data_IF_907871012451
#
_entry.id   IF_907871012451
#
_cell.length_a   1.000
_cell.length_b   1.000
_cell.length_c   1.000
_cell.angle_alpha   90.00
_cell.angle_beta   90.00
_cell.angle_gamma   90.00
#
_symmetry.space_group_name_H-M   'P 1'
#
loop_
_entity.id
_entity.type
_entity.pdbx_description
1 polymer ?
#
# COMPACT_ATOMS: atom_id res chain seq x y z
N UNK A 1 -0.02 33.41 14.33
CA UNK A 1 -0.23 32.19 15.34
C UNK A 1 -1.91 31.85 14.97
N UNK A 2 -1.69 30.66 14.16
CA UNK A 2 -2.84 29.69 14.02
C UNK A 2 -3.49 29.16 15.02
N UNK A 3 -4.40 29.15 15.76
CA UNK A 3 -5.19 28.38 16.60
C UNK A 3 -5.19 26.74 16.18
N UNK A 4 -4.92 26.32 16.79
CA UNK A 4 -5.41 24.55 16.86
C UNK A 4 -6.36 24.56 17.34
N UNK A 5 -7.31 24.30 16.00
CA UNK A 5 -8.35 24.20 16.15
C UNK A 5 -9.16 22.40 16.66
N UNK A 6 -9.57 22.21 17.70
CA UNK A 6 -10.26 20.79 17.93
C UNK A 6 -11.03 20.08 17.16
N UNK A 7 -11.03 20.43 15.20
CA UNK A 7 -11.86 19.80 14.60
C UNK A 7 -11.12 18.64 13.93
N UNK A 8 -10.26 18.39 13.96
CA UNK A 8 -9.21 17.36 12.61
C UNK A 8 -9.07 15.95 13.43
N UNK A 9 -9.86 15.94 14.37
CA UNK A 9 -9.43 14.84 15.05
C UNK A 9 -11.03 13.99 14.84
N UNK A 10 -10.48 12.30 14.10
CA UNK A 10 -11.57 11.26 13.90
C UNK A 10 -11.57 10.38 14.95
N UNK A 11 -10.42 9.14 15.44
CA UNK A 11 -10.52 8.16 15.89
C UNK A 11 -9.15 8.04 16.06
N UNK A 12 -8.63 6.84 16.98
CA UNK A 12 -7.45 6.01 17.40
C UNK A 12 -7.74 5.07 17.15
N UNK A 13 -6.88 4.07 16.64
CA UNK A 13 -6.73 2.71 16.70
C UNK A 13 -5.66 2.39 17.43
N UNK A 14 -5.00 1.55 18.52
CA UNK A 14 -4.54 1.05 19.05
C UNK A 14 -3.86 -0.42 18.67
N UNK A 15 -2.48 -0.60 18.30
CA UNK A 15 -2.33 -2.25 18.20
C UNK A 15 -1.38 -2.47 19.15
N UNK A 16 -1.36 -4.06 19.75
CA UNK A 16 -0.23 -4.84 20.39
C UNK A 16 1.06 -4.49 19.47
N UNK A 17 2.10 -5.36 19.88
CA UNK A 17 3.18 -5.47 18.65
C UNK A 17 2.93 -6.54 18.40
N UNK A 18 2.13 -7.69 18.84
CA UNK A 18 2.05 -8.94 18.14
C UNK A 18 1.17 -8.54 17.17
N UNK A 19 -0.27 -7.91 17.28
CA UNK A 19 -1.22 -7.82 16.28
C UNK A 19 -0.34 -6.84 15.12
N UNK A 20 0.45 -5.90 15.12
CA UNK A 20 1.17 -5.12 14.10
C UNK A 20 2.01 -6.03 13.23
N UNK A 21 2.32 -6.62 13.99
CA UNK A 21 3.44 -7.65 13.36
C UNK A 21 3.29 -8.93 12.88
N UNK A 22 1.69 -9.22 12.96
CA UNK A 22 1.04 -10.10 12.26
C UNK A 22 0.35 -9.23 10.55
N UNK A 23 -0.11 -8.76 11.00
CA UNK A 23 -0.57 -7.62 9.89
C UNK A 23 1.11 -7.25 8.80
N UNK A 24 2.05 -6.57 9.29
CA UNK A 24 3.30 -6.69 8.60
C UNK A 24 3.61 -7.72 7.90
N UNK A 25 3.48 -9.58 8.49
CA UNK A 25 3.93 -10.62 7.84
C UNK A 25 3.25 -10.52 6.86
N UNK A 26 1.68 -10.23 7.01
CA UNK A 26 0.62 -10.44 5.76
C UNK A 26 1.44 -9.53 4.79
N UNK A 27 1.34 -7.98 4.94
CA UNK A 27 1.59 -7.12 3.83
C UNK A 27 2.85 -7.92 3.12
N UNK A 28 3.94 -7.64 4.06
CA UNK A 28 5.14 -8.17 3.29
C UNK A 28 5.00 -9.30 2.15
N UNK A 29 3.99 -10.31 2.70
CA UNK A 29 3.39 -11.79 2.01
C UNK A 29 3.11 -11.61 0.77
N UNK A 30 2.03 -10.46 0.64
CA UNK A 30 1.13 -10.00 -0.16
C UNK A 30 2.03 -9.36 -1.47
N UNK A 31 3.01 -8.53 -1.11
CA UNK A 31 4.05 -8.02 -2.03
C UNK A 31 5.13 -8.66 -2.23
N UNK A 32 5.59 -9.64 -1.73
CA UNK A 32 5.64 -11.20 -2.10
C UNK A 32 5.75 -11.65 -3.21
N UNK A 33 4.53 -11.55 -3.17
CA UNK A 33 3.86 -12.41 -4.34
C UNK A 33 3.55 -12.19 -5.40
N UNK A 34 2.93 -10.31 -5.57
CA UNK A 34 3.11 -9.94 -6.30
C UNK A 34 4.41 -9.37 -7.65
N UNK A 35 5.62 -9.66 -6.66
CA UNK A 35 6.87 -9.16 -7.22
C UNK A 35 6.95 -10.91 -8.05
N UNK A 36 6.55 -11.66 -7.02
CA UNK A 36 6.81 -13.39 -8.44
C UNK A 36 5.43 -12.96 -9.76
N UNK A 37 4.70 -12.63 -9.57
CA UNK A 37 4.19 -12.22 -10.61
C UNK A 37 4.33 -11.68 -11.53
N UNK A 38 4.95 -10.35 -11.02
CA UNK A 38 6.16 -9.53 -12.11
C UNK A 38 6.91 -9.58 -12.57
N UNK A 39 7.80 -10.52 -11.74
CA UNK A 39 9.02 -11.55 -12.58
C UNK A 39 8.59 -12.90 -13.77
N UNK A 40 7.35 -13.41 -13.23
CA UNK A 40 6.31 -14.09 -14.31
C UNK A 40 6.15 -13.65 -15.68
N UNK A 41 5.55 -12.50 -15.22
CA UNK A 41 4.97 -11.12 -16.40
C UNK A 41 6.42 -11.10 -17.42
N UNK A 42 7.46 -10.76 -16.95
CA UNK A 42 8.33 -10.02 -17.53
C UNK A 42 8.74 -11.39 -18.26
N UNK A 43 8.94 -12.23 -17.74
CA UNK A 43 9.40 -14.04 -18.92
C UNK A 43 8.64 -13.98 -19.43
N UNK A 44 7.15 -14.07 -20.03
CA UNK A 44 6.13 -13.96 -20.68
C UNK A 44 6.41 -13.08 -21.78
N UNK A 45 6.37 -11.60 -21.42
CA UNK A 45 6.52 -10.51 -22.41
C UNK A 45 7.95 -10.59 -23.01
N UNK A 46 8.88 -10.53 -22.00
CA UNK A 46 10.60 -10.62 -22.60
C UNK A 46 10.95 -11.08 -23.62
N UNK A 47 10.70 -12.38 -23.59
CA UNK A 47 10.65 -14.09 -23.99
C UNK A 47 10.63 -13.34 -25.82
N UNK A 48 9.59 -13.38 -25.78
CA UNK A 48 8.61 -13.42 -27.32
C UNK A 48 8.94 -11.79 -28.04
N UNK A 49 9.05 -10.98 -26.97
CA UNK A 49 9.68 -9.58 -27.71
C UNK A 49 10.73 -9.41 -28.22
N UNK A 50 11.98 -9.80 -27.37
CA UNK A 50 13.81 -10.11 -27.87
C UNK A 50 13.59 -10.75 -28.74
N UNK A 51 13.01 -12.10 -28.94
CA UNK A 51 12.81 -12.85 -29.80
C UNK A 51 12.36 -12.27 -31.61
N UNK A 52 11.13 -11.31 -31.13
CA UNK A 52 10.70 -11.08 -32.57
C UNK A 52 10.96 -9.91 -32.62
N UNK A 53 11.34 -9.31 -32.08
CA UNK A 53 12.11 -7.71 -32.30
C UNK A 53 13.59 -7.20 -32.82
N UNK A 54 14.52 -8.68 -32.15
CA UNK A 54 15.56 -8.50 -32.11
C UNK A 54 16.58 -9.89 -33.24
N UNK A 55 15.46 -10.93 -33.34
CA UNK A 55 15.65 -12.02 -33.69
C UNK A 55 16.95 -13.15 -33.13
N UNK A 56 16.73 -12.87 -31.50
CA UNK A 56 17.88 -13.67 -30.93
C UNK A 56 17.36 -15.17 -30.93
N UNK A 57 18.42 -15.66 -30.36
CA UNK A 57 18.33 -17.03 -30.33
C UNK A 57 17.22 -17.40 -29.03
N UNK A 58 16.75 -18.45 -28.61
CA UNK A 58 15.82 -18.69 -27.40
C UNK A 58 16.60 -18.79 -26.03
N UNK A 59 18.13 -19.20 -26.32
CA UNK A 59 18.71 -19.48 -25.46
C UNK A 59 19.65 -17.93 -24.43
N UNK A 60 19.85 -17.14 -26.28
CA UNK A 60 20.30 -16.06 -25.73
C UNK A 60 19.38 -14.79 -25.19
N UNK A 61 18.14 -15.22 -25.48
CA UNK A 61 16.62 -14.40 -24.54
C UNK A 61 17.35 -14.82 -23.22
N UNK A 62 17.27 -15.95 -22.89
CA UNK A 62 16.78 -16.37 -21.37
C UNK A 62 17.56 -15.96 -20.57
N UNK A 63 19.10 -15.81 -21.04
CA UNK A 63 20.57 -15.10 -20.73
C UNK A 63 20.35 -13.60 -20.56
N UNK A 64 19.50 -13.00 -21.18
CA UNK A 64 19.24 -11.26 -20.60
C UNK A 64 18.26 -11.15 -19.88
N UNK A 65 16.85 -11.95 -20.34
CA UNK A 65 15.79 -11.87 -19.62
C UNK A 65 15.59 -12.04 -18.10
N UNK A 66 15.69 -13.41 -18.09
CA UNK A 66 16.12 -13.97 -16.47
C UNK A 66 16.78 -13.04 -15.56
N UNK A 67 18.09 -12.09 -15.58
CA UNK A 67 18.45 -11.64 -14.89
C UNK A 67 17.56 -10.16 -14.37
N UNK A 68 17.07 -10.08 -15.56
CA UNK A 68 15.63 -8.57 -15.03
C UNK A 68 14.99 -9.36 -14.69
N UNK A 69 13.63 -10.05 -14.63
CA UNK A 69 12.81 -10.45 -13.95
C UNK A 69 13.03 -11.31 -12.65
N UNK A 70 14.26 -11.36 -12.07
CA UNK A 70 14.75 -11.64 -10.93
C UNK A 70 15.15 -10.21 -10.21
N UNK A 71 15.54 -9.25 -10.81
CA UNK A 71 16.30 -8.06 -9.98
C UNK A 71 15.32 -7.29 -9.82
N UNK A 72 14.47 -6.76 -11.34
CA UNK A 72 13.53 -6.03 -11.12
C UNK A 72 12.40 -6.22 -9.72
N UNK A 73 12.18 -7.33 -9.77
CA UNK A 73 11.12 -7.84 -8.58
C UNK A 73 11.66 -7.65 -7.03
N UNK A 74 13.23 -7.94 -6.85
CA UNK A 74 13.64 -7.60 -5.69
C UNK A 74 13.98 -6.84 -5.59
N UNK A 75 14.40 -5.60 -6.66
CA UNK A 75 14.38 -4.22 -6.36
C UNK A 75 13.60 -3.22 -5.48
N UNK A 76 12.20 -4.03 -6.41
CA UNK A 76 10.74 -3.22 -6.18
C UNK A 76 10.51 -3.61 -4.65
N UNK A 77 10.31 -5.09 -4.13
CA UNK A 77 10.48 -5.45 -3.06
C UNK A 77 11.47 -4.48 -1.70
N UNK A 78 12.26 -4.56 -2.26
CA UNK A 78 13.79 -3.92 -1.20
C UNK A 78 13.34 -2.48 -0.60
N UNK A 79 12.45 -1.95 -1.93
CA UNK A 79 12.17 -0.57 -1.84
C UNK A 79 10.16 -0.28 -0.93
N UNK A 80 9.73 -1.16 -1.53
CA UNK A 80 8.15 -1.01 -0.83
C UNK A 80 7.74 -1.35 0.39
N UNK A 81 8.96 -2.43 0.99
CA UNK A 81 8.78 -3.26 2.46
C UNK A 81 9.52 -2.51 3.55
N UNK A 82 10.49 -1.09 2.75
CA UNK A 82 11.33 -0.62 3.82
C UNK A 82 10.55 -0.44 4.65
N UNK A 83 9.51 0.28 4.74
CA UNK A 83 8.25 0.81 5.87
C UNK A 83 7.88 0.12 6.66
N UNK A 84 7.64 -1.39 6.27
CA UNK A 84 7.17 -2.36 7.16
C UNK A 84 8.21 -3.18 8.32
N UNK A 85 8.33 -2.14 8.82
CA UNK A 85 9.03 -2.85 10.23
C UNK A 85 8.50 -3.16 10.97
N UNK A 86 9.05 -4.75 11.65
CA UNK A 86 8.48 -5.20 13.14
C UNK A 86 8.49 -4.55 13.80
N UNK A 87 7.84 -4.03 15.18
CA UNK A 87 7.85 -2.95 16.05
C UNK A 87 7.57 -3.99 17.46
N UNK A 88 8.71 -3.26 18.56
CA UNK A 88 8.31 -4.10 19.97
C UNK A 88 7.46 -3.47 20.85
N UNK A 89 6.49 -2.40 20.04
CA UNK A 89 5.92 -1.42 21.33
C UNK A 89 4.74 -1.44 20.64
N UNK A 90 3.58 -0.79 20.99
CA UNK A 90 2.27 -0.36 20.78
C UNK A 90 2.07 0.01 19.42
N UNK A 91 1.41 -0.07 17.94
CA UNK A 91 1.31 1.03 17.38
C UNK A 91 0.42 1.21 17.34
N UNK A 92 0.24 2.92 16.74
CA UNK A 92 -1.06 3.97 16.92
C UNK A 92 -1.31 4.62 15.79
N UNK A 93 -2.50 4.36 15.18
CA UNK A 93 -2.65 5.03 13.75
C UNK A 93 -3.95 6.16 14.44
N UNK A 94 -3.75 7.27 14.13
CA UNK A 94 -4.93 8.47 14.91
C UNK A 94 -4.76 8.98 12.96
N UNK A 95 -6.65 8.40 13.05
CA UNK A 95 -7.06 9.39 11.80
C UNK A 95 -7.66 10.79 12.21
N UNK A 96 -7.18 11.79 11.41
CA UNK A 96 -7.46 13.10 11.09
C UNK A 96 -8.34 13.83 9.71
N UNK A 97 -9.09 14.47 9.67
CA UNK A 97 -10.00 14.94 7.94
C UNK A 97 -9.14 14.94 7.11
N UNK A 98 -7.82 15.47 7.10
CA UNK A 98 -6.69 15.71 5.96
C UNK A 98 -5.99 14.81 6.07
N UNK A 99 -5.75 14.21 6.50
CA UNK A 99 -4.24 13.44 7.18
C UNK A 99 -4.44 11.91 7.93
N UNK A 100 -3.64 10.49 7.91
CA UNK A 100 -3.43 9.66 8.69
C UNK A 100 -1.88 9.64 9.53
N UNK A 101 -1.93 9.88 10.68
CA UNK A 101 -0.95 9.03 11.53
C UNK A 101 -0.79 7.64 11.71
N UNK A 102 0.66 7.06 11.48
CA UNK A 102 0.71 5.86 11.74
C UNK A 102 2.22 5.95 12.52
N UNK A 103 2.24 5.24 13.48
CA UNK A 103 3.42 5.81 14.47
C UNK A 103 4.38 6.82 14.62
N UNK A 104 3.50 8.12 14.52
CA UNK A 104 4.20 9.41 14.36
C UNK A 104 4.47 10.22 13.00
N UNK A 105 4.49 9.07 11.86
CA UNK A 105 4.53 9.37 10.40
C UNK A 105 3.22 9.62 10.04
N UNK A 106 3.12 11.05 9.27
CA UNK A 106 2.17 11.68 8.28
C UNK A 106 1.62 10.77 7.36
N UNK A 107 0.51 10.50 6.61
CA UNK A 107 0.14 10.56 5.48
C UNK A 107 -0.95 11.23 5.05
N UNK A 108 -0.63 12.71 4.20
CA UNK A 108 -1.93 12.94 4.13
C UNK A 108 -3.02 12.41 3.12
N UNK A 109 -4.50 12.70 3.68
CA UNK A 109 -5.09 11.90 2.63
C UNK A 109 -5.92 13.19 1.65
N UNK A 110 -6.11 14.82 1.94
CA UNK A 110 -6.19 15.34 1.24
C UNK A 110 -4.73 16.46 1.21
N UNK A 111 -5.08 17.63 -0.39
CA UNK A 111 -4.37 18.48 -0.54
C UNK A 111 -4.56 19.28 -1.81
N UNK A 112 -4.17 20.12 -1.98
CA UNK A 112 -4.52 21.20 -3.61
C UNK A 112 -4.75 20.29 -4.67
N UNK A 113 -3.80 18.71 -4.64
CA UNK A 113 -4.16 18.03 -6.12
C UNK A 113 -3.83 16.58 -5.10
N UNK A 114 -4.39 16.46 -4.28
CA UNK A 114 -4.55 15.30 -3.62
C UNK A 114 -5.86 14.81 -3.08
N UNK A 115 -6.40 13.24 -2.98
CA UNK A 115 -7.85 13.44 -2.34
C UNK A 115 -7.83 11.81 -1.98
N UNK A 116 -8.33 11.55 -1.45
CA UNK A 116 -8.81 9.92 -1.41
C UNK A 116 -10.03 9.56 -2.38
N UNK A 117 -9.97 8.69 -3.67
CA UNK A 117 -10.09 8.09 -4.56
C UNK A 117 -11.17 6.94 -3.93
N UNK A 118 -10.67 6.55 -2.96
CA UNK A 118 -11.48 5.16 -2.86
C UNK A 118 -11.05 4.52 -1.35
N UNK A 119 -12.41 4.41 -0.56
CA UNK A 119 -11.52 3.58 0.84
C UNK A 119 -13.16 2.32 0.97
N UNK A 120 -12.78 1.03 0.96
CA UNK A 120 -12.93 0.14 1.67
C UNK A 120 -12.51 -1.00 2.62
N UNK A 121 -13.10 -1.47 3.08
CA UNK A 121 -12.96 -2.48 4.09
C UNK A 121 -13.11 -3.92 3.39
N UNK A 122 -11.34 -4.09 3.48
CA UNK A 122 -11.09 -5.72 2.64
C UNK A 122 -10.75 -6.76 3.58
N UNK A 123 -11.18 -8.11 3.16
CA UNK A 123 -10.41 -9.26 3.89
C UNK A 123 -9.17 -9.77 3.15
N UNK A 124 -8.08 -9.35 4.30
CA UNK A 124 -6.52 -10.11 4.57
C UNK A 124 -6.56 -11.49 4.77
N UNK A 125 -5.63 -12.18 4.76
CA UNK A 125 -5.28 -13.26 4.58
C UNK A 125 -5.19 -13.56 6.58
N UNK A 126 -5.94 -14.97 6.95
CA UNK A 126 -6.22 -15.09 8.40
C UNK A 126 -7.07 -14.59 8.50
N UNK A 127 -8.07 -13.91 8.40
CA UNK A 127 -8.96 -13.40 8.84
C UNK A 127 -8.93 -11.80 9.71
N UNK A 128 -7.92 -11.31 8.91
CA UNK A 128 -7.38 -9.89 9.18
C UNK A 128 -8.55 -9.10 8.28
N UNK A 129 -9.44 -8.02 9.14
CA UNK A 129 -10.23 -7.25 8.38
C UNK A 129 -8.84 -6.04 7.85
N UNK A 130 -8.77 -5.08 6.83
CA UNK A 130 -7.99 -4.40 6.27
C UNK A 130 -8.73 -3.34 6.29
N UNK A 131 -8.22 -2.12 6.29
CA UNK A 131 -8.76 -0.32 5.59
C UNK A 131 -8.07 -0.36 4.40
N UNK A 132 -8.28 -0.41 3.48
CA UNK A 132 -7.73 0.21 2.04
C UNK A 132 -8.17 1.25 1.62
N UNK A 133 -7.12 2.35 1.14
CA UNK A 133 -7.48 3.31 0.93
C UNK A 133 -6.63 4.11 0.14
N UNK A 134 -7.42 4.27 -1.15
CA UNK A 134 -6.64 4.66 -2.50
C UNK A 134 -6.82 6.12 -2.37
N UNK A 135 -5.22 6.66 -2.41
CA UNK A 135 -5.02 7.86 -2.30
C UNK A 135 -4.67 8.36 -3.77
N UNK A 136 -5.44 9.14 -4.33
CA UNK A 136 -4.87 9.89 -5.72
C UNK A 136 -4.41 11.13 -6.07
N UNK A 137 -3.46 11.35 -6.54
CA UNK A 137 -2.83 13.10 -6.91
C UNK A 137 -2.87 13.19 -8.23
N UNK A 138 -3.15 14.53 -8.86
CA UNK A 138 -3.01 14.80 -10.02
C UNK A 138 -1.80 15.28 -10.59
N UNK A 139 -0.83 14.81 -11.53
CA UNK A 139 0.24 15.10 -12.52
C UNK A 139 0.30 15.63 -13.63
N UNK A 140 1.06 16.43 -14.09
CA UNK A 140 1.50 16.90 -15.49
C UNK A 140 0.76 15.60 -16.94
N UNK A 141 0.81 14.21 -16.38
CA UNK A 141 0.49 13.78 -17.26
C UNK A 141 -1.16 12.65 -16.90
N UNK A 142 -2.24 13.62 -16.15
CA UNK A 142 -2.91 12.57 -15.66
C UNK A 142 -2.92 12.26 -14.07
N UNK A 143 -3.96 11.70 -13.62
CA UNK A 143 -4.14 11.60 -12.39
C UNK A 143 -3.73 10.25 -12.37
N UNK A 144 -2.74 9.87 -10.82
CA UNK A 144 -1.85 8.83 -10.10
C UNK A 144 -2.66 8.28 -9.06
N UNK A 145 -2.53 7.06 -8.46
CA UNK A 145 -2.99 6.77 -7.04
C UNK A 145 -1.72 5.64 -6.39
N UNK A 146 -1.78 5.69 -5.22
CA UNK A 146 -1.21 4.62 -4.35
C UNK A 146 -2.31 4.00 -3.26
N UNK A 147 -1.94 2.96 -2.94
CA UNK A 147 -2.79 2.49 -2.48
C UNK A 147 -2.47 1.84 -0.64
N UNK A 148 -2.57 2.55 0.28
CA UNK A 148 -2.46 2.06 1.37
C UNK A 148 -3.44 1.46 2.37
N UNK A 149 -2.95 0.35 3.23
CA UNK A 149 -3.42 -0.53 3.74
C UNK A 149 -3.59 -0.25 5.51
N UNK A 150 -4.57 -0.97 6.15
CA UNK A 150 -4.26 -0.16 7.54
C UNK A 150 -4.91 -1.19 7.91
N UNK A 151 -4.79 -2.31 9.25
CA UNK A 151 -5.51 -3.50 9.48
C UNK A 151 -7.00 -2.42 10.80
N UNK A 152 -7.72 -3.32 10.80
CA UNK A 152 -8.94 -2.83 11.37
C UNK A 152 -8.86 -4.03 13.14
N UNK A 153 -9.20 -3.18 13.93
CA UNK A 153 -9.29 -4.21 15.38
C UNK A 153 -10.06 -4.64 15.41
N UNK A 154 -10.66 -6.08 15.92
CA UNK A 154 -11.71 -6.58 15.77
C UNK A 154 -13.13 -5.81 16.86
N UNK A 155 -12.34 -4.90 17.32
CA UNK A 155 -13.76 -4.33 17.98
C UNK A 155 -14.10 -3.06 17.07
N UNK A 156 -13.43 -2.80 16.28
CA UNK A 156 -13.48 -1.43 15.47
C UNK A 156 -13.75 -1.38 13.98
N UNK A 157 -14.92 -2.38 13.98
CA UNK A 157 -15.32 -2.71 12.25
C UNK A 157 -16.41 -1.57 12.05
N UNK A 158 -17.23 -1.48 12.61
CA UNK A 158 -18.65 -0.43 12.89
C UNK A 158 -17.75 0.69 12.67
N UNK A 159 -16.53 1.44 13.37
CA UNK A 159 -16.02 2.45 13.30
C UNK A 159 -15.26 2.86 12.28
N UNK A 160 -14.81 1.70 11.57
CA UNK A 160 -14.54 1.97 10.07
C UNK A 160 -15.51 2.10 8.93
N UNK A 161 -16.13 1.01 9.35
CA UNK A 161 -17.55 1.84 8.12
C UNK A 161 -18.01 3.21 8.38
N UNK A 162 -18.19 3.78 9.83
CA UNK A 162 -18.22 5.57 9.87
C UNK A 162 -16.86 6.38 9.38
N UNK A 163 -15.95 5.80 9.21
CA UNK A 163 -14.83 6.21 8.69
C UNK A 163 -14.97 6.85 7.37
N UNK A 164 -15.48 5.47 6.70
CA UNK A 164 -15.64 5.06 5.09
C UNK A 164 -16.80 6.25 4.67
N UNK A 165 -17.81 6.35 5.76
CA UNK A 165 -18.96 7.33 5.43
C UNK A 165 -18.56 8.75 5.60
N UNK A 166 -17.97 8.92 5.94
CA UNK A 166 -17.35 10.17 7.10
C UNK A 166 -16.98 11.26 5.59
N UNK A 167 -15.72 10.14 4.98
CA UNK A 167 -14.99 10.41 3.87
C UNK A 167 -15.28 10.32 2.61
N UNK A 168 -16.56 9.61 2.63
CA UNK A 168 -17.46 10.05 1.41
C UNK A 168 -17.83 10.60 1.08
N UNK A 169 -18.30 11.83 1.60
CA UNK A 169 -19.22 13.00 2.53
C UNK A 169 -18.23 14.11 2.07
N UNK A 170 -16.86 13.96 2.79
CA UNK A 170 -15.85 14.71 2.62
C UNK A 170 -15.37 15.52 1.11
N UNK A 171 -15.10 13.93 0.52
CA UNK A 171 -14.64 14.32 -0.43
C UNK A 171 -15.64 15.02 -2.14
#
# INVERSE_FOLDING_TARGET
>A
MSTTNSKDFLDTWTFSAKEWNLFIKEAKSLKKEDNIYMGIATLIVGIPFLMLSRKITFLMTLIFVIPFAILIPWARNKISTAHLKPIKKEAIVNFYTDYITINNKRIDLYGDKKWIKNMTIIDGKNGLKLLEIEIAWSTRKGDTFDETRIPIPSNKIERAEALIEYYKLYA
#
